data_IF_002145036327
#
_entry.id   IF_002145036327
#
_cell.length_a   1.000
_cell.length_b   1.000
_cell.length_c   1.000
_cell.angle_alpha   90.00
_cell.angle_beta   90.00
_cell.angle_gamma   90.00
#
_symmetry.space_group_name_H-M   'P 1'
#
loop_
_entity.id
_entity.type
_entity.pdbx_description
1 polymer ?
#
# COMPACT_ATOMS: atom_id res chain seq x y z
N UNK A 1 -8.65 -9.61 -14.30
CA UNK A 1 -9.30 -8.45 -13.64
C UNK A 1 -8.86 -8.33 -12.06
N UNK A 2 -8.95 -9.18 -11.21
CA UNK A 2 -8.42 -9.33 -9.81
C UNK A 2 -6.60 -9.34 -9.48
N UNK A 3 -6.33 -10.22 -10.36
CA UNK A 3 -4.42 -10.33 -10.29
C UNK A 3 -3.75 -8.70 -10.99
N UNK A 4 -4.91 -7.97 -12.19
CA UNK A 4 -4.02 -6.54 -12.00
C UNK A 4 -4.16 -5.91 -10.89
N UNK A 5 -5.38 -5.46 -9.85
CA UNK A 5 -5.58 -4.82 -9.26
C UNK A 5 -4.36 -4.72 -7.75
N UNK A 6 -4.38 -6.90 -7.40
CA UNK A 6 -3.31 -6.84 -6.59
C UNK A 6 -1.67 -6.09 -6.45
N UNK A 7 -1.75 -5.89 -8.20
CA UNK A 7 -0.21 -5.76 -8.67
C UNK A 7 0.02 -3.76 -8.44
N UNK A 8 -1.43 -3.34 -8.71
CA UNK A 8 -1.68 -1.74 -8.88
C UNK A 8 -1.79 -1.48 -7.45
N UNK A 9 -2.25 -1.94 -6.88
CA UNK A 9 -2.20 -1.75 -5.20
C UNK A 9 -0.89 -2.20 -4.40
N UNK A 10 -0.29 -3.04 -5.31
CA UNK A 10 1.27 -3.76 -4.00
C UNK A 10 0.81 -4.79 -3.19
N UNK A 11 -0.28 -5.34 -3.11
CA UNK A 11 -1.11 -5.19 -1.76
C UNK A 11 -0.67 -6.00 -0.63
N UNK A 12 0.87 -6.64 -1.41
CA UNK A 12 1.45 -8.03 -0.19
C UNK A 12 1.87 -6.40 0.43
N UNK A 13 2.98 -5.83 -0.24
CA UNK A 13 3.45 -4.61 0.49
C UNK A 13 2.84 -3.68 1.47
N UNK A 14 1.60 -3.05 0.81
CA UNK A 14 0.78 -1.92 1.15
C UNK A 14 0.14 -2.58 2.96
N UNK A 15 0.13 -4.13 2.51
CA UNK A 15 -0.10 -4.54 4.16
C UNK A 15 0.99 -5.14 5.09
N UNK A 16 2.14 -4.68 4.53
CA UNK A 16 3.19 -5.13 5.23
C UNK A 16 3.34 -3.20 6.16
N UNK A 17 3.21 -2.52 5.49
CA UNK A 17 2.74 -1.05 6.03
C UNK A 17 2.18 -0.91 7.29
N UNK A 18 0.59 -1.27 6.93
CA UNK A 18 -0.30 -1.28 7.61
C UNK A 18 0.14 -1.94 8.77
N UNK A 19 0.43 -3.42 8.51
CA UNK A 19 1.54 -4.17 9.93
C UNK A 19 2.15 -3.49 10.62
N UNK A 20 2.91 -2.83 9.97
CA UNK A 20 4.11 -1.83 10.66
C UNK A 20 3.63 -0.74 11.74
N UNK A 21 2.28 -0.29 10.65
CA UNK A 21 1.69 0.88 11.47
C UNK A 21 1.02 0.21 13.10
N UNK A 22 -0.29 -0.98 12.59
CA UNK A 22 -0.32 -2.27 13.78
C UNK A 22 0.25 -1.79 15.14
N UNK A 23 1.24 -1.99 14.74
CA UNK A 23 2.53 -2.51 15.39
C UNK A 23 3.43 -1.34 16.01
N UNK A 24 3.36 -0.43 15.67
CA UNK A 24 3.45 1.00 16.12
C UNK A 24 2.54 1.70 17.16
N UNK A 25 1.32 1.24 17.05
CA UNK A 25 0.15 1.16 17.82
C UNK A 25 0.49 0.57 19.06
N UNK A 26 0.75 -0.76 18.49
CA UNK A 26 0.91 -1.66 19.89
C UNK A 26 1.77 -1.03 21.54
N UNK A 27 2.91 -0.76 20.49
CA UNK A 27 3.91 -0.26 21.33
C UNK A 27 4.03 1.20 22.13
N UNK A 28 3.22 2.32 21.91
CA UNK A 28 2.26 3.49 22.00
C UNK A 28 1.99 3.22 23.80
N UNK A 29 2.62 3.68 25.16
CA UNK A 29 2.39 3.40 26.11
C UNK A 29 0.87 3.79 26.64
N UNK A 30 0.24 3.45 26.18
CA UNK A 30 -1.24 3.89 26.38
C UNK A 30 -2.27 2.62 26.10
N UNK A 31 -3.66 3.10 26.64
CA UNK A 31 -4.78 2.39 26.60
C UNK A 31 -4.88 1.41 24.97
N UNK A 32 -5.37 -0.02 24.76
CA UNK A 32 -5.49 0.03 23.51
C UNK A 32 -6.45 -0.63 23.68
N UNK A 33 -6.94 0.59 22.82
CA UNK A 33 -8.34 0.30 22.08
C UNK A 33 -8.51 -0.22 20.31
N UNK A 34 -8.95 -1.51 20.31
CA UNK A 34 -9.16 -2.15 18.96
C UNK A 34 -9.81 -1.20 17.96
N UNK A 35 -10.66 -0.56 18.21
CA UNK A 35 -10.76 0.73 16.84
C UNK A 35 -9.50 1.10 16.80
N UNK A 36 -8.66 1.36 17.33
CA UNK A 36 -6.97 2.52 17.24
C UNK A 36 -6.24 1.29 16.18
N UNK A 37 -6.21 -0.04 16.68
CA UNK A 37 -5.57 -1.01 16.17
C UNK A 37 -6.19 -1.49 14.45
N UNK A 38 -7.67 -1.53 14.24
CA UNK A 38 -7.92 -1.95 13.40
C UNK A 38 -7.86 -0.20 12.43
N UNK A 39 -8.20 1.12 12.81
CA UNK A 39 -7.82 2.21 11.86
C UNK A 39 -6.63 2.41 11.75
N UNK A 40 -5.37 1.91 12.09
CA UNK A 40 -3.67 2.06 11.77
C UNK A 40 -3.61 0.75 10.89
N UNK A 41 -4.00 -0.53 11.16
CA UNK A 41 -3.86 -1.24 10.25
C UNK A 41 -4.50 -1.39 8.96
N UNK A 42 -5.98 -0.96 8.51
CA UNK A 42 -6.84 -0.61 7.30
C UNK A 42 -5.97 0.66 6.80
N UNK A 43 -6.18 1.88 7.52
CA UNK A 43 -6.08 3.22 7.28
C UNK A 43 -4.77 3.26 5.94
N UNK A 44 -3.45 2.81 6.69
CA UNK A 44 -2.17 2.95 6.05
C UNK A 44 -1.89 1.50 5.38
N UNK A 45 -2.51 0.35 5.27
CA UNK A 45 -3.03 0.08 3.88
C UNK A 45 -3.33 0.50 2.90
N UNK A 46 -4.65 1.15 2.93
CA UNK A 46 -5.48 1.97 2.29
C UNK A 46 -4.80 3.01 1.51
N UNK A 47 -3.87 3.62 2.37
CA UNK A 47 -3.13 4.81 2.33
C UNK A 47 -1.65 4.12 0.99
N UNK A 48 -1.22 3.32 1.42
CA UNK A 48 -0.29 2.96 0.94
C UNK A 48 -0.61 2.04 -0.50
N UNK A 49 -1.80 1.70 -0.32
CA UNK A 49 -2.26 1.34 -1.56
C UNK A 49 -2.71 2.24 -2.77
N UNK A 50 -3.33 3.42 -2.51
CA UNK A 50 -3.25 4.58 -2.96
C UNK A 50 -2.14 5.39 -3.50
N UNK A 51 -1.37 5.18 -3.04
CA UNK A 51 -0.05 5.63 -3.10
C UNK A 51 0.81 5.03 -4.23
N UNK A 52 0.47 3.45 -4.04
CA UNK A 52 1.09 2.78 -5.12
C UNK A 52 0.50 2.86 -7.00
N UNK A 53 -1.08 2.99 -6.37
CA UNK A 53 -1.91 3.26 -7.84
C UNK A 53 -1.49 4.67 -8.16
N UNK A 54 -0.90 6.01 -7.30
CA UNK A 54 -1.38 7.05 -7.68
C UNK A 54 0.35 7.03 -8.38
N UNK A 55 1.38 6.61 -7.72
CA UNK A 55 2.52 6.41 -8.00
C UNK A 55 3.02 5.82 -9.84
N UNK A 56 2.16 5.02 -9.81
CA UNK A 56 1.89 4.04 -10.95
C UNK A 56 1.30 4.80 -12.34
N UNK A 57 -0.08 6.04 -11.98
CA UNK A 57 -0.53 6.88 -12.93
C UNK A 57 0.61 8.09 -13.24
N UNK A 58 1.21 8.64 -12.12
CA UNK A 58 2.19 9.61 -12.60
C UNK A 58 3.49 9.14 -13.49
N UNK A 59 3.85 7.91 -13.18
CA UNK A 59 4.88 7.52 -13.57
C UNK A 59 4.84 6.52 -15.18
N UNK A 60 3.15 6.85 -15.39
CA UNK A 60 2.84 5.48 -16.45
C UNK A 60 4.24 5.72 -17.75
N UNK A 61 4.10 7.10 -18.69
CA UNK A 61 4.77 7.13 -19.59
C UNK A 61 6.31 6.85 -19.47
N UNK A 62 6.95 6.92 -18.29
CA UNK A 62 8.30 6.67 -17.75
C UNK A 62 8.43 5.08 -17.99
N UNK A 63 7.73 4.61 -17.01
CA UNK A 63 7.85 3.37 -16.54
C UNK A 63 7.33 2.52 -17.60
N UNK A 64 7.13 2.75 -18.94
CA UNK A 64 7.42 2.38 -20.30
C UNK A 64 8.79 1.93 -20.69
N UNK A 65 9.08 3.17 -20.48
CA UNK A 65 10.47 2.79 -20.75
C UNK A 65 11.49 2.54 -20.21
N UNK A 66 11.55 2.02 -18.59
CA UNK A 66 12.08 1.16 -17.86
C UNK A 66 12.45 -0.23 -17.80
N UNK A 67 13.56 -0.88 -18.24
CA UNK A 67 13.36 -2.21 -18.12
C UNK A 67 12.83 -2.93 -16.62
N UNK A 68 12.73 -2.72 -15.60
CA UNK A 68 12.27 -3.36 -14.29
C UNK A 68 10.70 -2.96 -14.36
N UNK A 69 10.23 -1.94 -14.96
CA UNK A 69 9.04 -1.46 -14.63
C UNK A 69 8.02 -1.18 -16.32
N UNK A 70 8.29 -1.49 -17.01
CA UNK A 70 7.82 -1.73 -18.35
C UNK A 70 6.42 -2.60 -18.18
N UNK A 71 6.19 -3.64 -17.30
CA UNK A 71 5.29 -4.48 -17.06
C UNK A 71 4.22 -4.00 -16.30
N UNK A 72 4.33 -2.78 -15.61
CA UNK A 72 3.70 -2.49 -14.60
C UNK A 72 2.01 -2.75 -15.26
N UNK A 73 0.68 -2.96 -14.20
CA UNK A 73 -0.11 -2.48 -14.80
C UNK A 73 -0.71 -1.38 -15.65
N UNK A 74 -0.65 -0.43 -15.47
CA UNK A 74 -1.10 0.97 -15.88
C UNK A 74 0.46 1.04 -17.50
N UNK A 75 -0.53 0.99 -19.00
CA UNK A 75 0.43 1.42 -19.50
C UNK A 75 0.39 2.75 -20.18
#
# INVERSE_FOLDING_TARGET
MTRALARLLRLKLSLLNGIAAAGGYLLFPAALELPGIVASLIGVTLLACGGSALNQVLERDLDGRMARTRLRPLP
#
